data_IF_201996950480
#
_entry.id   IF_201996950480
#
_cell.length_a   1.000
_cell.length_b   1.000
_cell.length_c   1.000
_cell.angle_alpha   90.00
_cell.angle_beta   90.00
_cell.angle_gamma   90.00
#
_symmetry.space_group_name_H-M   'P 1'
#
loop_
_entity.id
_entity.type
_entity.pdbx_description
1 polymer ?
#
# COMPACT_ATOMS: atom_id res chain seq x y z
N UNK A 1 0.99 31.14 7.06
CA UNK A 1 1.94 30.46 6.36
C UNK A 1 2.72 30.74 5.05
N UNK A 2 4.40 30.80 5.50
CA UNK A 2 5.38 31.40 4.39
C UNK A 2 5.10 30.67 3.11
N UNK A 3 4.17 29.50 3.01
CA UNK A 3 3.80 28.61 1.51
C UNK A 3 2.87 28.76 0.95
N UNK A 4 2.10 29.19 1.58
CA UNK A 4 0.80 29.95 0.78
C UNK A 4 0.61 31.11 0.55
N UNK A 5 2.01 31.83 0.41
CA UNK A 5 2.11 33.24 -0.29
C UNK A 5 3.15 32.64 -1.92
N UNK A 6 3.47 31.35 -2.00
CA UNK A 6 4.27 31.01 -2.64
C UNK A 6 3.24 30.71 -4.21
N UNK A 7 3.79 30.29 -5.30
CA UNK A 7 3.11 30.34 -6.77
C UNK A 7 4.12 29.43 -7.44
N UNK A 8 3.61 28.29 -8.21
CA UNK A 8 4.28 27.72 -9.21
C UNK A 8 5.20 27.01 -8.62
N UNK A 9 6.53 26.87 -9.55
CA UNK A 9 7.85 25.91 -8.65
C UNK A 9 8.46 26.49 -7.76
N UNK A 10 8.45 27.43 -7.11
CA UNK A 10 8.59 27.50 -5.48
C UNK A 10 7.37 26.81 -4.31
N UNK A 11 6.49 27.38 -4.78
CA UNK A 11 5.32 26.50 -3.92
C UNK A 11 5.88 25.09 -3.74
N UNK A 12 5.72 24.30 -4.75
CA UNK A 12 6.30 23.33 -5.31
C UNK A 12 7.50 22.62 -4.12
N UNK A 13 8.32 22.96 -4.60
CA UNK A 13 9.79 23.28 -4.33
C UNK A 13 9.65 23.32 -2.44
N UNK A 14 9.03 24.29 -1.85
CA UNK A 14 8.66 24.64 -0.11
C UNK A 14 7.85 23.33 0.16
N UNK A 15 7.08 22.84 -0.72
CA UNK A 15 6.23 21.87 -0.36
C UNK A 15 7.10 20.76 -0.24
N UNK A 16 7.88 20.12 -1.37
CA UNK A 16 8.97 18.72 -1.20
C UNK A 16 9.83 19.51 0.18
N UNK A 17 10.29 20.44 -0.06
CA UNK A 17 11.17 20.35 1.39
C UNK A 17 10.69 20.22 2.38
N UNK A 18 9.48 20.90 2.72
CA UNK A 18 8.38 20.48 4.52
C UNK A 18 8.62 19.22 4.22
N UNK A 19 8.02 18.35 3.44
CA UNK A 19 7.94 16.72 3.29
C UNK A 19 9.45 16.62 3.42
N UNK A 20 10.29 16.76 2.59
CA UNK A 20 11.75 16.07 3.47
C UNK A 20 12.30 16.44 4.69
N UNK A 21 11.32 17.21 5.60
CA UNK A 21 11.84 17.51 7.24
C UNK A 21 12.76 19.47 7.27
N UNK A 22 12.55 19.78 5.90
CA UNK A 22 13.16 21.24 6.13
C UNK A 22 14.55 20.82 4.54
N UNK A 23 14.89 22.03 4.87
CA UNK A 23 15.98 22.33 3.76
C UNK A 23 17.29 21.33 4.38
N UNK A 24 18.19 21.28 3.62
CA UNK A 24 19.28 20.85 3.73
C UNK A 24 20.61 21.16 4.89
N UNK A 25 20.47 22.59 4.43
CA UNK A 25 21.08 23.41 5.61
C UNK A 25 20.42 23.54 6.70
N UNK A 26 19.55 22.87 7.21
CA UNK A 26 18.60 23.28 8.52
C UNK A 26 18.95 21.26 9.00
N UNK A 27 19.35 20.02 8.24
CA UNK A 27 19.50 19.19 8.75
C UNK A 27 18.34 17.61 8.17
N UNK A 28 17.45 18.38 7.24
CA UNK A 28 16.74 18.34 6.89
C UNK A 28 17.22 17.61 5.28
N UNK A 29 15.85 16.82 4.84
CA UNK A 29 16.48 15.53 3.29
C UNK A 29 16.33 16.58 2.43
N UNK A 30 15.67 18.02 2.36
CA UNK A 30 15.30 18.16 1.69
C UNK A 30 14.51 18.49 0.08
N UNK A 31 13.85 18.83 -0.59
CA UNK A 31 13.49 18.20 -1.80
C UNK A 31 13.66 17.02 -2.52
N UNK A 32 14.50 16.17 -2.51
CA UNK A 32 14.75 15.16 -3.11
C UNK A 32 14.37 14.12 -2.18
N UNK A 33 14.40 14.07 -0.60
CA UNK A 33 13.81 13.26 0.35
C UNK A 33 12.40 13.55 0.16
N UNK A 34 11.56 14.62 0.06
CA UNK A 34 10.51 14.90 -0.10
C UNK A 34 9.79 14.01 -0.82
N UNK A 35 10.75 14.61 -2.69
CA UNK A 35 10.37 13.75 -3.53
C UNK A 35 10.28 12.11 -3.46
N UNK A 36 11.40 11.60 -2.96
CA UNK A 36 11.14 10.36 -2.45
C UNK A 36 9.98 10.14 -1.73
N UNK A 37 9.76 10.87 -0.54
CA UNK A 37 8.66 10.26 0.06
C UNK A 37 6.77 10.56 -0.95
N UNK A 38 7.03 11.50 -0.98
CA UNK A 38 5.98 11.61 -1.65
C UNK A 38 5.71 10.63 -3.36
N UNK A 39 6.55 10.37 -3.86
CA UNK A 39 6.54 9.20 -4.93
C UNK A 39 6.55 7.85 -4.29
N UNK A 40 7.13 7.94 -2.80
CA UNK A 40 6.60 6.26 -2.44
C UNK A 40 5.01 6.12 -1.64
N UNK A 41 5.08 7.21 -1.11
CA UNK A 41 3.53 7.18 -0.77
C UNK A 41 1.85 7.86 -2.07
N UNK A 42 3.05 8.14 -2.70
CA UNK A 42 1.47 8.19 -4.12
C UNK A 42 2.12 6.82 -4.75
N UNK A 43 2.77 6.42 -4.76
CA UNK A 43 2.72 4.69 -5.65
C UNK A 43 3.12 5.47 -7.25
N UNK A 44 3.90 6.82 -7.03
CA UNK A 44 4.45 6.87 -8.79
C UNK A 44 3.60 7.84 -9.05
N UNK A 45 2.68 8.40 -8.31
CA UNK A 45 1.59 9.13 -8.99
C UNK A 45 1.56 10.71 -8.89
N UNK A 46 2.63 10.86 -7.72
CA UNK A 46 2.66 12.61 -7.23
C UNK A 46 3.23 13.19 -8.38
N UNK A 47 4.14 12.38 -9.23
CA UNK A 47 5.30 12.79 -10.30
C UNK A 47 4.11 13.38 -11.88
N UNK A 48 3.15 12.77 -12.07
CA UNK A 48 2.48 12.78 -12.91
C UNK A 48 1.61 14.05 -12.76
N UNK A 49 1.23 14.51 -11.70
CA UNK A 49 0.34 15.46 -11.29
C UNK A 49 0.89 16.55 -11.65
N UNK A 50 2.27 17.01 -10.72
CA UNK A 50 3.56 18.12 -10.43
C UNK A 50 3.53 18.28 -12.50
N UNK A 51 4.17 17.31 -12.94
CA UNK A 51 4.15 17.79 -14.56
C UNK A 51 3.46 18.36 -15.74
N UNK A 52 1.99 17.80 -15.06
CA UNK A 52 1.16 18.57 -15.70
C UNK A 52 1.06 19.87 -15.59
N UNK A 53 0.96 20.42 -13.89
CA UNK A 53 0.20 22.05 -13.57
C UNK A 53 1.32 22.76 -13.86
N UNK A 54 2.57 22.46 -13.94
CA UNK A 54 3.96 23.54 -13.78
C UNK A 54 4.32 24.03 -15.20
N UNK A 55 3.65 24.15 -16.42
CA UNK A 55 3.89 24.70 -17.49
C UNK A 55 3.42 26.06 -17.73
N UNK A 56 2.77 26.73 -16.72
CA UNK A 56 1.79 27.47 -17.34
C UNK A 56 2.49 29.11 -16.84
N UNK A 57 3.76 29.00 -16.83
CA UNK A 57 4.64 30.43 -16.34
C UNK A 57 4.70 30.96 -17.38
N UNK A 58 4.42 32.00 -18.32
CA UNK A 58 5.00 33.05 -19.12
C UNK A 58 3.96 33.80 -19.71
N UNK A 59 4.54 35.10 -20.02
CA UNK A 59 3.69 35.88 -20.00
C UNK A 59 2.96 36.48 -21.19
N UNK A 60 2.03 35.75 -21.71
CA UNK A 60 1.31 35.81 -22.97
C UNK A 60 0.19 35.31 -22.34
N UNK A 61 -1.27 35.63 -21.67
CA UNK A 61 -2.18 34.57 -21.77
C UNK A 61 -3.26 34.66 -22.40
N UNK A 62 -3.29 35.86 -23.45
CA UNK A 62 -4.09 35.88 -25.23
C UNK A 62 -3.77 35.51 -25.75
N UNK A 63 -2.64 34.77 -26.43
CA UNK A 63 -1.75 34.01 -27.38
C UNK A 63 -2.22 32.55 -27.06
N UNK A 64 -2.13 32.04 -25.22
CA UNK A 64 -1.93 30.77 -25.22
C UNK A 64 -3.45 30.11 -24.91
N UNK A 65 -4.21 30.72 -25.26
CA UNK A 65 -5.42 30.03 -24.06
C UNK A 65 -6.01 29.02 -24.66
N UNK A 66 -6.21 28.27 -25.75
CA UNK A 66 -6.09 27.07 -26.75
C UNK A 66 -4.98 25.73 -26.19
N UNK A 67 -4.22 26.23 -25.89
CA UNK A 67 -2.78 25.54 -25.69
C UNK A 67 -3.41 25.21 -23.82
N UNK A 68 -3.71 26.00 -23.17
CA UNK A 68 -3.93 26.23 -21.93
C UNK A 68 -5.40 25.13 -21.70
N UNK A 69 -6.10 24.92 -22.89
CA UNK A 69 -7.26 24.71 -23.02
C UNK A 69 -7.12 23.03 -22.86
N UNK A 70 -6.61 23.40 -24.02
CA UNK A 70 -5.75 21.59 -24.86
C UNK A 70 -5.11 20.64 -23.18
N UNK A 71 -4.21 21.68 -22.30
CA UNK A 71 -3.49 20.97 -21.12
C UNK A 71 -4.56 20.76 -20.05
N UNK A 72 -5.45 21.50 -19.93
CA UNK A 72 -6.56 21.59 -19.38
C UNK A 72 -7.05 19.86 -19.13
N UNK A 73 -7.76 19.64 -20.10
CA UNK A 73 -7.98 18.65 -20.82
C UNK A 73 -7.58 17.34 -20.45
N UNK A 74 -6.26 17.14 -21.03
CA UNK A 74 -5.33 16.26 -20.57
C UNK A 74 -4.86 15.94 -19.50
N UNK A 75 -4.97 17.13 -18.34
CA UNK A 75 -4.94 16.94 -17.23
C UNK A 75 -5.87 16.48 -16.12
N UNK A 76 -7.52 16.92 -16.90
CA UNK A 76 -8.61 15.91 -16.37
C UNK A 76 -8.50 14.82 -16.75
N UNK A 77 -8.79 14.47 -17.90
CA UNK A 77 -8.00 13.05 -18.16
C UNK A 77 -7.05 12.03 -17.12
N UNK A 78 -6.31 12.60 -17.23
CA UNK A 78 -5.06 12.15 -16.12
C UNK A 78 -5.41 11.86 -14.25
N UNK A 79 -6.06 12.78 -14.28
CA UNK A 79 -6.94 12.56 -13.06
C UNK A 79 -7.34 12.29 -12.83
N UNK A 80 -8.73 12.01 -13.67
CA UNK A 80 -9.86 10.57 -13.94
C UNK A 80 -9.00 9.12 -13.68
N UNK A 81 -7.99 9.12 -14.40
CA UNK A 81 -7.43 7.98 -14.53
C UNK A 81 -6.67 7.54 -13.39
N UNK A 82 -6.33 8.49 -12.96
CA UNK A 82 -5.16 8.44 -11.25
C UNK A 82 -6.78 8.07 -10.41
N UNK A 83 -7.72 8.53 -9.87
CA UNK A 83 -8.69 8.59 -9.74
C UNK A 83 -9.05 7.00 -9.57
N UNK A 84 -9.68 6.52 -10.79
CA UNK A 84 -10.35 5.27 -10.94
C UNK A 84 -9.04 4.55 -10.74
N UNK A 85 -7.68 4.21 -10.75
CA UNK A 85 -6.50 4.05 -10.03
C UNK A 85 -6.55 3.72 -8.92
N UNK A 86 -6.37 4.79 -8.14
CA UNK A 86 -6.66 4.93 -6.06
C UNK A 86 -7.79 4.12 -5.85
N UNK A 87 -9.10 4.33 -6.53
CA UNK A 87 -10.35 3.65 -5.92
C UNK A 87 -9.91 1.76 -6.32
N UNK A 88 -9.49 1.94 -7.20
CA UNK A 88 -9.34 -0.31 -7.69
C UNK A 88 -8.30 -0.52 -6.50
N UNK A 89 -7.42 0.33 -6.20
CA UNK A 89 -6.26 -0.21 -5.49
C UNK A 89 -6.88 -0.23 -3.64
N UNK A 90 -7.77 1.00 -3.89
CA UNK A 90 -8.38 0.74 -2.24
C UNK A 90 -9.34 -0.56 -2.44
N UNK A 91 -10.18 -0.74 -3.00
CA UNK A 91 -10.73 -2.37 -3.12
C UNK A 91 -10.05 -3.14 -3.07
N UNK A 92 -9.08 -3.02 -3.68
CA UNK A 92 -8.38 -4.62 -3.36
C UNK A 92 -7.47 -4.80 -2.34
N UNK A 93 -6.67 -3.57 -1.80
CA UNK A 93 -6.54 -3.52 -0.39
C UNK A 93 -7.12 -3.67 0.34
N UNK A 94 -8.27 -3.25 0.59
CA UNK A 94 -9.38 -3.60 1.74
C UNK A 94 -9.50 -5.25 1.88
N UNK A 95 -9.93 -5.88 0.72
CA UNK A 95 -10.15 -7.31 0.38
C UNK A 95 -9.19 -8.29 0.95
N UNK A 96 -7.92 -8.05 0.26
CA UNK A 96 -6.57 -8.55 1.48
C UNK A 96 -6.58 -8.43 2.62
N UNK A 97 -7.04 -7.13 2.87
CA UNK A 97 -7.05 -6.68 3.98
C UNK A 97 -7.52 -7.17 5.38
N UNK A 98 -8.87 -7.59 4.60
CA UNK A 98 -10.17 -8.35 5.03
C UNK A 98 -9.50 -10.19 5.71
N UNK A 99 -9.12 -10.90 4.58
CA UNK A 99 -8.63 -11.72 4.35
C UNK A 99 -7.18 -12.27 4.96
N UNK A 100 -6.12 -11.84 5.05
CA UNK A 100 -5.13 -11.14 6.33
C UNK A 100 -5.65 -11.55 7.34
N UNK A 101 -7.01 -10.56 7.65
CA UNK A 101 -6.94 -10.37 9.27
C UNK A 101 -7.73 -11.55 9.30
N UNK A 102 -9.05 -12.25 8.82
CA UNK A 102 -9.57 -13.53 9.31
C UNK A 102 -8.86 -14.15 9.71
N UNK A 103 -7.20 -14.91 8.11
CA UNK A 103 -6.14 -15.35 9.06
C UNK A 103 -5.63 -15.24 9.87
N UNK A 104 -5.30 -14.09 10.57
CA UNK A 104 -4.18 -13.74 11.61
C UNK A 104 -4.98 -13.82 13.14
N UNK A 105 -6.62 -13.65 13.03
CA UNK A 105 -7.65 -14.21 13.98
C UNK A 105 -7.97 -15.43 14.47
N UNK A 106 -7.47 -16.14 13.30
CA UNK A 106 -7.44 -17.98 13.88
C UNK A 106 -6.42 -18.25 13.89
N UNK A 107 -5.48 -17.78 13.63
CA UNK A 107 -4.00 -17.91 14.28
C UNK A 107 -3.70 -17.36 15.49
N UNK A 108 -4.17 -16.03 15.91
CA UNK A 108 -4.14 -15.78 17.19
C UNK A 108 -5.45 -16.75 18.41
N UNK A 109 -6.14 -16.90 17.89
CA UNK A 109 -7.28 -18.05 18.85
C UNK A 109 -6.11 -19.26 18.45
N UNK A 110 -5.71 -19.87 17.95
CA UNK A 110 -4.80 -21.15 17.97
C UNK A 110 -3.96 -21.25 19.26
N UNK A 111 -3.23 -19.66 19.15
CA UNK A 111 -1.81 -19.51 20.02
C UNK A 111 -2.40 -19.18 21.48
N UNK A 112 -3.27 -18.74 21.29
CA UNK A 112 -3.96 -18.63 22.32
C UNK A 112 -4.29 -19.90 23.35
N UNK A 113 -4.83 -20.40 22.81
CA UNK A 113 -5.34 -21.71 23.02
C UNK A 113 -3.94 -22.76 23.83
N UNK A 114 -2.90 -22.64 22.78
CA UNK A 114 -1.60 -23.45 23.23
C UNK A 114 -0.61 -22.41 23.96
N UNK A 115 -1.09 -21.62 24.13
CA UNK A 115 -0.14 -20.26 25.26
C UNK A 115 -0.88 -21.16 26.72
N UNK A 116 -2.11 -21.38 26.53
CA UNK A 116 -2.47 -21.77 28.03
C UNK A 116 -2.05 -23.38 28.37
N UNK A 117 -2.37 -24.05 27.13
CA UNK A 117 -2.01 -25.34 27.79
C UNK A 117 -0.44 -25.59 28.41
N UNK A 118 0.55 -24.92 27.39
CA UNK A 118 1.94 -24.81 27.73
C UNK A 118 2.49 -24.05 28.85
N UNK A 119 1.93 -22.37 29.65
CA UNK A 119 2.48 -21.97 30.44
C UNK A 119 1.36 -21.87 31.23
N UNK A 120 0.24 -22.16 31.39
CA UNK A 120 -0.62 -22.30 32.65
C UNK A 120 -1.25 -23.61 32.76
N UNK A 121 -1.56 -24.62 31.96
CA UNK A 121 -1.43 -25.90 32.33
C UNK A 121 -0.01 -26.98 32.39
N UNK A 122 1.23 -26.13 32.06
CA UNK A 122 2.21 -26.59 31.98
C UNK A 122 2.38 -28.07 31.26
N UNK A 123 1.71 -28.27 30.14
CA UNK A 123 1.87 -29.73 29.27
C UNK A 123 2.58 -29.08 27.77
N UNK A 124 3.81 -29.67 28.04
CA UNK A 124 4.95 -29.64 27.35
C UNK A 124 4.92 -30.93 26.68
N UNK A 125 4.91 -32.00 26.74
CA UNK A 125 5.10 -33.62 26.22
C UNK A 125 4.18 -33.75 25.38
N UNK A 126 4.50 -34.07 23.67
CA UNK A 126 3.89 -33.78 22.99
C UNK A 126 2.89 -35.15 22.96
N UNK A 127 3.33 -36.49 23.50
CA UNK A 127 2.33 -37.68 23.18
C UNK A 127 1.39 -37.69 24.57
N UNK A 128 1.32 -36.46 25.41
CA UNK A 128 0.44 -36.12 26.31
C UNK A 128 -0.67 -35.66 25.69
N UNK A 129 -1.08 -34.91 24.58
CA UNK A 129 -1.99 -34.12 23.51
C UNK A 129 -2.61 -35.47 22.98
N UNK A 130 -3.88 -35.11 22.77
CA UNK A 130 -5.06 -35.90 22.14
C UNK A 130 -4.34 -35.50 20.80
N UNK A 131 -5.19 -36.77 19.47
CA UNK A 131 -4.62 -36.92 18.17
C UNK A 131 -5.25 -35.37 17.63
N UNK A 132 -6.58 -35.06 18.13
CA UNK A 132 -7.21 -33.76 18.04
C UNK A 132 -6.18 -32.29 18.22
N UNK A 133 -5.67 -32.30 19.11
CA UNK A 133 -4.76 -31.11 19.82
C UNK A 133 -3.43 -30.88 19.03
N UNK A 134 -3.09 -32.54 18.58
CA UNK A 134 -1.77 -32.40 18.35
C UNK A 134 -2.35 -31.85 16.61
N UNK A 135 -3.56 -32.61 16.17
CA UNK A 135 -3.80 -31.78 14.64
C UNK A 135 -4.15 -30.19 14.90
N UNK A 136 -4.51 -29.59 15.78
CA UNK A 136 -4.51 -28.45 16.49
C UNK A 136 -3.49 -27.44 15.93
N UNK A 137 -2.43 -28.17 17.10
CA UNK A 137 -0.54 -27.59 17.19
C UNK A 137 -0.32 -27.33 15.59
N UNK A 138 -0.45 -28.44 14.92
CA UNK A 138 -0.09 -28.87 13.77
C UNK A 138 -0.52 -27.45 12.66
N UNK A 139 -2.07 -27.33 12.78
CA UNK A 139 -2.54 -26.18 11.80
C UNK A 139 -2.31 -25.03 12.43
N UNK A 140 -2.02 -24.65 13.95
CA UNK A 140 -1.31 -23.31 14.22
C UNK A 140 0.28 -23.39 13.34
N UNK A 141 0.81 -24.55 13.44
CA UNK A 141 2.28 -24.36 12.26
C UNK A 141 1.87 -23.83 10.41
N UNK A 142 0.93 -24.48 10.30
CA UNK A 142 0.79 -24.08 8.81
C UNK A 142 -0.26 -22.49 8.52
N UNK A 143 -1.07 -22.40 9.88
CA UNK A 143 -1.44 -20.79 9.39
C UNK A 143 -0.17 -19.87 9.98
N UNK A 144 0.83 -19.98 10.55
CA UNK A 144 2.14 -19.27 10.59
C UNK A 144 2.50 -19.09 8.72
N UNK A 145 3.04 -20.33 8.51
CA UNK A 145 3.14 -20.26 7.06
C UNK A 145 2.55 -19.68 6.17
N UNK A 146 1.42 -19.73 6.12
CA UNK A 146 0.09 -19.00 4.94
C UNK A 146 0.08 -17.98 5.74
N UNK A 147 0.12 -17.07 6.65
CA UNK A 147 0.25 -15.28 7.25
C UNK A 147 1.83 -14.96 6.64
N UNK A 148 2.51 -15.88 6.44
CA UNK A 148 4.55 -15.34 5.81
C UNK A 148 3.84 -15.05 4.27
N UNK A 149 3.49 -16.04 3.72
CA UNK A 149 3.30 -16.20 2.76
C UNK A 149 2.18 -15.03 2.23
N UNK A 150 1.08 -14.76 2.93
CA UNK A 150 -0.11 -13.34 2.06
C UNK A 150 1.21 -12.10 2.64
N UNK A 151 1.96 -12.02 3.95
CA UNK A 151 2.81 -11.12 3.82
C UNK A 151 3.76 -10.61 2.93
N UNK A 152 4.16 -11.67 1.98
CA UNK A 152 5.26 -11.23 1.02
C UNK A 152 4.56 -10.73 -0.27
N UNK A 153 3.32 -10.99 -0.16
CA UNK A 153 2.28 -10.97 -1.63
C UNK A 153 2.85 -9.19 -2.03
N UNK A 154 2.82 -8.78 -2.81
CA UNK A 154 3.06 -7.02 -3.45
C UNK A 154 1.93 -6.77 -3.93
N UNK A 155 1.15 -5.81 -2.98
CA UNK A 155 -0.24 -5.44 -3.99
C UNK A 155 0.03 -4.58 -5.56
N UNK A 156 1.11 -4.36 -5.55
CA UNK A 156 1.87 -3.05 -6.67
C UNK A 156 3.18 -3.48 -6.69
N UNK A 157 3.09 -3.57 -8.61
CA UNK A 157 4.28 -3.82 -9.52
C UNK A 157 4.69 -2.64 -9.53
N UNK A 158 6.18 -2.63 -9.68
CA UNK A 158 6.30 -0.81 -9.99
C UNK A 158 6.62 -1.21 -11.63
N UNK A 159 6.05 -0.09 -12.40
CA UNK A 159 6.42 -0.08 -13.83
C UNK A 159 7.74 0.22 -13.97
N UNK A 160 8.40 0.18 -15.34
CA UNK A 160 9.61 0.65 -15.73
C UNK A 160 9.62 1.72 -16.61
N UNK A 161 8.36 1.86 -16.39
CA UNK A 161 8.04 3.28 -17.68
C UNK A 161 8.17 4.41 -16.77
N UNK A 162 9.09 5.54 -17.18
CA UNK A 162 8.63 7.29 -16.48
C UNK A 162 7.75 7.50 -16.89
N UNK A 163 6.59 7.59 -16.04
CA UNK A 163 5.61 8.93 -16.11
C UNK A 163 4.12 7.85 -16.01
N UNK A 164 4.11 6.19 -16.31
CA UNK A 164 3.02 5.75 -16.21
C UNK A 164 2.65 5.30 -14.46
N UNK A 165 1.66 4.86 -14.39
CA UNK A 165 1.04 4.11 -13.04
C UNK A 165 1.53 3.07 -12.72
N UNK A 166 1.82 2.95 -11.91
CA UNK A 166 1.86 1.53 -11.04
C UNK A 166 1.00 0.36 -11.44
N UNK A 167 1.12 -1.07 -11.72
CA UNK A 167 0.25 -2.08 -12.32
C UNK A 167 -0.33 -2.72 -10.92
N UNK A 168 -1.50 -2.54 -10.64
CA UNK A 168 -2.42 -3.65 -9.42
C UNK A 168 -2.24 -5.24 -9.69
N UNK A 169 -1.26 -5.96 -8.40
CA UNK A 169 -0.93 -7.26 -8.79
C UNK A 169 -2.21 -8.14 -8.19
N UNK A 170 -3.34 -8.12 -9.14
CA UNK A 170 -4.92 -8.86 -9.10
C UNK A 170 -4.79 -10.19 -8.68
N UNK A 171 -3.96 -10.83 -9.86
CA UNK A 171 -4.19 -12.18 -9.40
C UNK A 171 -3.15 -12.41 -8.58
N UNK A 172 -2.27 -12.15 -8.45
CA UNK A 172 -1.43 -12.32 -6.90
C UNK A 172 -2.39 -12.08 -5.61
N UNK A 173 -2.93 -11.24 -5.93
CA UNK A 173 -4.01 -10.90 -4.56
C UNK A 173 -4.95 -12.24 -4.71
N UNK A 174 -5.67 -12.30 -5.47
CA UNK A 174 -6.89 -13.28 -5.68
C UNK A 174 -6.21 -14.64 -5.18
N UNK A 175 -5.18 -15.07 -6.07
CA UNK A 175 -5.22 -16.20 -5.79
C UNK A 175 -4.61 -16.55 -4.07
N UNK A 176 -3.78 -15.74 -3.52
CA UNK A 176 -3.70 -15.58 -2.55
C UNK A 176 -4.63 -15.52 -1.00
N UNK A 177 -6.40 -14.77 -1.80
CA UNK A 177 -7.12 -14.64 -0.95
C UNK A 177 -7.98 -16.08 -1.04
N UNK A 178 -7.68 -16.69 -2.25
CA UNK A 178 -8.59 -18.08 -2.54
C UNK A 178 -7.74 -18.99 -2.04
N UNK A 179 -6.00 -19.02 -1.77
CA UNK A 179 -5.60 -20.27 -0.81
C UNK A 179 -6.12 -19.98 0.91
N UNK A 180 -6.01 -18.61 1.32
CA UNK A 180 -6.35 -18.55 2.35
C UNK A 180 -7.93 -18.94 2.47
N UNK A 181 -9.09 -18.33 1.96
CA UNK A 181 -10.01 -19.88 2.06
C UNK A 181 -10.44 -20.78 1.94
N UNK A 182 -9.42 -21.36 1.32
CA UNK A 182 -9.31 -22.96 0.75
C UNK A 182 -9.16 -23.45 2.16
N UNK A 183 -7.78 -22.57 2.59
CA UNK A 183 -7.09 -23.30 3.70
C UNK A 183 -8.17 -23.29 4.93
N UNK A 184 -8.93 -22.44 5.28
CA UNK A 184 -9.57 -22.37 6.61
C UNK A 184 -10.87 -23.26 6.11
N UNK A 185 -11.28 -23.55 4.97
CA UNK A 185 -12.26 -24.31 4.83
C UNK A 185 -11.96 -25.63 4.79
N UNK A 186 -10.84 -25.68 5.02
CA UNK A 186 -10.31 -27.26 5.16
C UNK A 186 -10.18 -28.00 6.25
N UNK A 187 -9.75 -26.82 7.18
CA UNK A 187 -9.08 -26.63 8.72
C UNK A 187 -10.12 -26.46 10.12
N UNK A 188 -11.09 -25.23 9.08
CA UNK A 188 -11.33 -24.99 10.38
C UNK A 188 -12.97 -24.44 10.55
N UNK A 189 -13.36 -25.56 8.98
CA UNK A 189 -15.22 -25.44 8.82
C UNK A 189 -15.55 -27.32 8.95
N UNK A 190 -15.12 -28.21 9.40
CA UNK A 190 -15.43 -29.30 9.82
C UNK A 190 -15.66 -29.39 11.40
#
# INVERSE_FOLDING_TARGET
TAIASLSGVAATNATLAALGGGSIAAGGGGMALGSTILGASTLGIGLLVGGIIFNFTGEKLSEKADEAFVQMEKAELEIHRICRYLQELDRTATSYRISLQQVNDFYRQHLSWLDCEVNIYGRQDWLKFTDEEQLRIENTVLLVALLYKMCQVKLVEQTKVEGEINTINKQAIQDSIHEAELFLSKYFNA
#
